data_IF_547754794651
#
_entry.id   IF_547754794651
#
_cell.length_a   1.000
_cell.length_b   1.000
_cell.length_c   1.000
_cell.angle_alpha   90.00
_cell.angle_beta   90.00
_cell.angle_gamma   90.00
#
_symmetry.space_group_name_H-M   'P 1'
#
loop_
_entity.id
_entity.type
_entity.pdbx_description
1 polymer ?
#
# COMPACT_ATOMS: atom_id res chain seq x y z
N UNK A 1 -3.93 -2.02 7.85
CA UNK A 1 -3.95 -3.81 7.75
C UNK A 1 -5.54 -4.03 7.96
N UNK A 2 -5.76 -4.71 6.99
CA UNK A 2 -7.33 -4.80 6.74
C UNK A 2 -7.67 -6.34 7.49
N UNK A 3 -8.00 -5.95 8.74
CA UNK A 3 -8.55 -6.81 10.13
C UNK A 3 -9.35 -8.36 9.61
N UNK A 4 -10.25 -7.35 8.73
CA UNK A 4 -11.73 -8.41 7.87
C UNK A 4 -11.40 -8.88 7.17
N UNK A 5 -10.43 -8.88 6.37
CA UNK A 5 -9.72 -9.84 5.34
C UNK A 5 -8.84 -10.74 5.94
N UNK A 6 -8.07 -10.75 7.40
CA UNK A 6 -6.85 -11.27 8.00
C UNK A 6 -8.21 -13.03 8.20
N UNK A 7 -9.05 -12.35 8.88
CA UNK A 7 -10.64 -12.99 9.83
C UNK A 7 -10.83 -13.90 8.34
N UNK A 8 -11.29 -13.68 7.53
CA UNK A 8 -12.03 -14.53 6.23
C UNK A 8 -11.00 -15.58 5.53
N UNK A 9 -9.61 -15.37 5.39
CA UNK A 9 -8.61 -16.53 5.47
C UNK A 9 -8.14 -16.84 6.16
N UNK A 10 -8.55 -16.62 7.38
CA UNK A 10 -8.14 -17.46 8.80
C UNK A 10 -9.02 -19.12 8.94
N UNK A 11 -10.55 -18.50 8.28
CA UNK A 11 -11.44 -19.23 8.45
C UNK A 11 -11.25 -20.55 7.43
N UNK A 12 -10.88 -19.65 5.72
CA UNK A 12 -10.88 -20.36 4.73
C UNK A 12 -9.69 -21.29 4.74
N UNK A 13 -8.47 -20.98 5.35
CA UNK A 13 -7.33 -21.66 5.46
C UNK A 13 -7.30 -22.88 6.27
N UNK A 14 -8.46 -22.91 7.21
CA UNK A 14 -8.27 -23.97 8.46
C UNK A 14 -8.61 -25.17 7.66
N UNK A 15 -8.92 -25.54 7.02
CA UNK A 15 -8.95 -27.12 5.61
C UNK A 15 -8.09 -27.15 4.93
N UNK A 16 -7.33 -26.31 4.78
CA UNK A 16 -5.90 -26.68 4.00
C UNK A 16 -4.52 -27.28 4.66
N UNK A 17 -4.14 -28.04 3.92
CA UNK A 17 -2.81 -29.24 4.10
C UNK A 17 -2.00 -28.00 4.20
N UNK A 18 -0.44 -28.03 5.14
CA UNK A 18 0.38 -27.31 5.20
C UNK A 18 1.16 -26.90 4.22
N UNK A 19 1.18 -27.13 2.77
CA UNK A 19 1.91 -26.93 1.66
C UNK A 19 1.40 -26.44 0.92
N UNK A 20 -0.21 -26.15 1.02
CA UNK A 20 -1.28 -25.96 0.04
C UNK A 20 -1.25 -24.05 0.47
N UNK A 21 -0.77 -23.82 1.82
CA UNK A 21 -1.16 -22.84 2.36
C UNK A 21 0.06 -21.97 2.18
N UNK A 22 1.30 -22.40 2.17
CA UNK A 22 2.97 -22.32 1.52
C UNK A 22 2.75 -21.44 0.36
N UNK A 23 1.60 -22.39 -0.67
CA UNK A 23 1.96 -21.89 -2.28
C UNK A 23 0.84 -20.96 -2.37
N UNK A 24 -0.24 -20.88 -1.63
CA UNK A 24 -1.25 -19.77 -1.80
C UNK A 24 -0.47 -18.57 -1.01
N UNK A 25 0.19 -18.68 -0.17
CA UNK A 25 1.22 -17.34 0.50
C UNK A 25 2.36 -16.62 -0.28
N UNK A 26 2.61 -17.84 -1.46
CA UNK A 26 3.61 -17.64 -2.39
C UNK A 26 2.83 -16.57 -3.17
N UNK A 27 1.96 -17.22 -3.59
CA UNK A 27 0.87 -16.24 -4.93
C UNK A 27 -0.27 -15.07 -4.43
N UNK A 28 -0.12 -14.81 -3.14
CA UNK A 28 -0.49 -13.61 -2.28
C UNK A 28 1.14 -12.65 -2.58
N UNK A 29 2.14 -13.47 -2.02
CA UNK A 29 3.30 -12.47 -2.42
C UNK A 29 3.65 -11.98 -3.85
N UNK A 30 3.47 -12.88 -4.79
CA UNK A 30 3.79 -12.43 -6.30
C UNK A 30 2.98 -11.24 -6.74
N UNK A 31 1.70 -11.55 -6.28
CA UNK A 31 0.54 -10.64 -6.52
C UNK A 31 0.57 -9.33 -5.65
N UNK A 32 1.66 -9.45 -4.83
CA UNK A 32 1.67 -8.04 -4.25
C UNK A 32 0.93 -7.52 -2.90
N UNK A 33 -0.15 -8.78 -2.47
CA UNK A 33 -1.30 -8.92 -2.03
C UNK A 33 -1.01 -9.34 -0.28
N UNK A 34 0.13 -9.06 -0.33
CA UNK A 34 0.49 -9.62 1.26
C UNK A 34 -0.72 -9.17 2.12
N UNK A 35 -0.98 -9.49 2.93
CA UNK A 35 -1.44 -9.52 4.31
C UNK A 35 -1.26 -9.92 5.35
N UNK A 36 -0.69 -10.49 6.19
CA UNK A 36 0.53 -10.15 7.01
C UNK A 36 1.73 -10.42 7.76
N UNK A 37 2.34 -10.24 5.93
CA UNK A 37 3.16 -9.61 6.00
C UNK A 37 3.84 -7.80 5.58
N UNK A 38 4.75 -7.16 4.96
CA UNK A 38 5.14 -6.08 4.49
C UNK A 38 5.51 -6.58 2.63
N UNK A 39 4.53 -5.68 2.16
CA UNK A 39 4.64 -5.65 0.61
C UNK A 39 6.03 -5.10 0.33
N UNK A 40 6.86 -4.10 0.73
CA UNK A 40 8.28 -4.32 0.33
C UNK A 40 8.81 -4.98 1.00
N UNK A 41 10.30 -5.05 0.05
CA UNK A 41 11.63 -6.05 0.66
C UNK A 41 11.57 -7.19 -0.60
N UNK A 42 12.62 -7.80 0.05
CA UNK A 42 13.20 -9.13 -0.69
C UNK A 42 12.18 -10.30 -0.51
N UNK A 43 11.90 -11.08 -1.41
CA UNK A 43 11.58 -12.63 -1.00
C UNK A 43 12.26 -13.03 -0.28
N UNK A 44 12.31 -13.82 0.59
CA UNK A 44 12.54 -14.77 1.50
C UNK A 44 11.70 -15.82 2.16
N UNK A 45 11.97 -17.44 2.20
CA UNK A 45 11.85 -18.04 2.74
C UNK A 45 10.64 -17.75 4.02
N UNK A 46 11.37 -16.89 5.16
CA UNK A 46 10.82 -16.08 6.28
C UNK A 46 9.47 -15.58 5.79
N UNK A 47 9.92 -15.21 4.84
CA UNK A 47 8.58 -13.97 4.22
C UNK A 47 7.34 -14.79 4.11
N UNK A 48 7.38 -16.06 3.40
CA UNK A 48 6.72 -16.71 2.93
C UNK A 48 5.80 -17.76 3.84
N UNK A 49 7.16 -17.75 5.18
CA UNK A 49 6.45 -18.58 6.28
C UNK A 49 5.50 -18.39 6.92
N UNK A 50 6.11 -16.80 6.77
CA UNK A 50 5.05 -15.70 8.02
C UNK A 50 4.00 -15.37 7.24
N UNK A 51 3.83 -14.85 5.86
CA UNK A 51 2.49 -15.08 5.12
C UNK A 51 1.67 -15.95 5.32
N UNK A 52 2.08 -17.37 5.22
CA UNK A 52 1.27 -18.31 5.74
C UNK A 52 0.68 -18.59 6.88
N UNK A 53 1.27 -17.66 8.14
CA UNK A 53 1.03 -17.71 9.47
C UNK A 53 1.40 -19.16 9.82
N UNK A 54 2.16 -19.63 9.46
CA UNK A 54 3.06 -20.92 10.06
C UNK A 54 3.92 -20.71 11.19
N UNK A 55 4.38 -22.06 11.91
CA UNK A 55 5.15 -21.51 12.88
C UNK A 55 6.56 -21.28 12.51
N UNK A 56 7.32 -20.75 13.33
CA UNK A 56 9.12 -20.79 13.33
C UNK A 56 9.62 -22.06 12.54
N UNK A 57 10.23 -21.87 11.34
CA UNK A 57 10.95 -22.74 10.59
C UNK A 57 10.23 -23.74 10.27
N UNK A 58 8.57 -23.57 9.76
CA UNK A 58 7.88 -25.08 9.72
C UNK A 58 8.12 -25.38 8.15
N UNK A 59 8.59 -24.26 7.27
CA UNK A 59 8.40 -24.06 5.79
C UNK A 59 10.02 -25.69 5.68
N UNK A 60 10.90 -25.36 6.41
CA UNK A 60 11.79 -26.38 6.02
C UNK A 60 11.26 -27.82 6.42
N UNK A 61 9.97 -28.34 6.57
CA UNK A 61 9.47 -29.95 6.44
C UNK A 61 9.31 -30.05 5.70
N UNK A 62 8.82 -29.33 4.56
CA UNK A 62 8.84 -29.70 3.28
C UNK A 62 10.03 -29.06 2.18
N UNK A 63 10.96 -29.97 2.38
CA UNK A 63 12.03 -30.11 1.31
C UNK A 63 11.87 -29.65 0.03
N UNK A 64 10.91 -30.31 -0.47
CA UNK A 64 10.66 -30.89 -1.88
C UNK A 64 10.00 -29.12 -2.31
N UNK A 65 9.07 -28.53 -1.66
CA UNK A 65 8.43 -27.36 -1.71
C UNK A 65 9.49 -25.98 -1.78
N UNK A 66 10.25 -26.16 -1.19
CA UNK A 66 11.38 -25.36 -0.89
C UNK A 66 12.64 -25.31 -2.32
N UNK A 67 12.65 -26.55 -2.75
CA UNK A 67 13.43 -26.83 -3.40
C UNK A 67 13.36 -26.50 -4.90
N UNK A 68 11.83 -27.00 -4.84
CA UNK A 68 11.41 -26.92 -6.72
C UNK A 68 10.44 -25.76 -6.93
N UNK A 69 10.05 -24.85 -5.90
CA UNK A 69 9.40 -23.93 -6.08
C UNK A 69 9.25 -22.91 -5.65
N UNK A 70 9.93 -22.40 -4.00
CA UNK A 70 10.16 -21.65 -3.52
C UNK A 70 11.61 -21.15 -3.89
N UNK A 71 12.22 -21.45 -3.52
CA UNK A 71 13.81 -21.08 -4.54
C UNK A 71 13.94 -20.63 -5.49
N UNK A 72 13.19 -20.98 -7.07
CA UNK A 72 13.25 -20.24 -7.92
C UNK A 72 12.37 -19.17 -8.45
N UNK A 73 11.34 -19.37 -7.57
CA UNK A 73 9.85 -18.24 -7.54
C UNK A 73 11.34 -17.02 -6.77
N UNK A 74 11.81 -17.15 -5.45
CA UNK A 74 12.70 -16.36 -4.66
C UNK A 74 13.61 -15.89 -5.47
N UNK A 75 14.43 -16.54 -6.06
CA UNK A 75 15.67 -15.84 -7.35
C UNK A 75 14.78 -14.99 -8.29
N UNK A 76 13.81 -15.73 -8.89
CA UNK A 76 13.32 -14.91 -10.13
C UNK A 76 12.41 -13.41 -9.53
N UNK A 77 11.69 -13.49 -8.44
CA UNK A 77 11.75 -12.34 -7.53
C UNK A 77 12.71 -11.08 -7.52
N UNK A 78 13.84 -11.33 -6.48
CA UNK A 78 14.68 -10.71 -6.20
C UNK A 78 15.47 -10.50 -7.58
N UNK A 79 15.79 -11.39 -8.56
CA UNK A 79 16.63 -11.09 -9.84
C UNK A 79 15.40 -10.34 -10.68
N UNK A 80 14.47 -9.68 -10.30
CA UNK A 80 13.35 -8.56 -11.03
C UNK A 80 14.06 -7.64 -9.97
N UNK A 81 14.08 -7.37 -9.01
CA UNK A 81 14.46 -6.29 -8.13
C UNK A 81 16.13 -6.15 -7.72
N UNK A 82 16.51 -6.27 -8.18
CA UNK A 82 18.77 -6.68 -8.48
C UNK A 82 18.67 -6.19 -9.88
N UNK A 83 17.83 -6.64 -10.94
CA UNK A 83 17.87 -6.05 -12.44
C UNK A 83 17.74 -4.68 -12.27
N UNK A 84 18.09 -3.61 -12.41
CA UNK A 84 17.66 -2.48 -12.66
C UNK A 84 16.67 -2.62 -13.36
N UNK A 85 15.45 -2.82 -12.95
CA UNK A 85 14.69 -2.68 -14.20
C UNK A 85 14.95 -0.72 -13.87
N UNK A 86 14.94 0.23 -14.64
CA UNK A 86 15.04 1.64 -14.95
C UNK A 86 13.29 1.33 -14.99
N UNK A 87 13.78 2.32 -13.14
CA UNK A 87 12.67 3.61 -13.03
C UNK A 87 12.65 4.31 -14.14
N UNK A 88 11.30 4.64 -14.32
CA UNK A 88 11.32 5.31 -15.55
C UNK A 88 11.37 7.06 -15.92
N UNK A 89 13.24 7.37 -15.04
CA UNK A 89 13.56 8.21 -14.86
C UNK A 89 14.98 7.69 -15.55
N UNK A 90 15.45 6.41 -15.94
CA UNK A 90 17.08 6.44 -16.69
C UNK A 90 16.49 5.50 -17.67
N UNK A 91 15.72 6.09 -18.84
CA UNK A 91 15.81 4.90 -20.08
C UNK A 91 17.49 4.81 -20.53
N UNK A 92 17.97 3.88 -21.08
CA UNK A 92 19.44 3.74 -21.78
C UNK A 92 19.35 4.43 -22.67
N UNK A 93 20.56 5.81 -22.81
CA UNK A 93 20.61 6.31 -24.18
C UNK A 93 20.77 5.18 -25.09
N UNK A 94 19.93 5.77 -26.49
CA UNK A 94 19.94 4.88 -26.94
C UNK A 94 20.82 4.44 -27.98
N UNK A 95 22.30 3.74 -27.92
CA UNK A 95 22.95 3.47 -28.75
C UNK A 95 22.52 3.42 -30.51
N UNK A 96 22.49 4.59 -30.87
CA UNK A 96 21.79 5.32 -32.29
C UNK A 96 21.07 6.43 -32.93
N UNK A 97 21.07 7.34 -31.86
CA UNK A 97 20.54 8.23 -32.07
C UNK A 97 21.47 9.66 -32.20
N UNK A 98 21.43 10.49 -32.95
CA UNK A 98 22.58 11.46 -32.76
C UNK A 98 22.46 12.48 -31.46
N UNK A 99 23.22 13.00 -31.13
CA UNK A 99 23.09 13.52 -29.50
C UNK A 99 22.39 14.75 -29.60
N UNK A 100 21.98 15.32 -30.63
CA UNK A 100 20.80 16.39 -30.61
C UNK A 100 19.41 15.33 -30.57
N UNK A 101 18.95 14.40 -31.24
CA UNK A 101 17.82 13.36 -30.83
C UNK A 101 17.80 13.48 -29.61
N UNK A 102 18.80 12.45 -28.76
CA UNK A 102 18.83 12.33 -27.43
C UNK A 102 18.32 13.77 -26.45
N UNK A 103 18.84 14.35 -26.63
CA UNK A 103 18.95 15.88 -26.16
C UNK A 103 17.48 16.44 -26.04
N UNK A 104 16.87 16.36 -27.09
CA UNK A 104 15.27 16.32 -27.61
C UNK A 104 14.60 15.73 -26.92
N UNK A 105 14.68 14.33 -27.32
CA UNK A 105 13.86 13.81 -26.27
C UNK A 105 13.70 13.47 -24.38
N UNK A 106 15.58 14.01 -24.26
CA UNK A 106 15.41 14.53 -22.94
C UNK A 106 14.58 15.46 -22.14
N UNK A 107 14.70 16.51 -23.62
CA UNK A 107 13.46 18.08 -23.01
C UNK A 107 12.29 17.59 -22.92
N UNK A 108 11.79 16.73 -23.62
CA UNK A 108 10.51 16.46 -24.11
C UNK A 108 10.30 15.92 -22.63
N UNK A 109 10.83 14.90 -22.12
CA UNK A 109 10.62 14.01 -20.77
C UNK A 109 10.43 15.18 -20.06
N UNK A 110 11.58 16.08 -19.39
CA UNK A 110 11.69 17.31 -18.60
C UNK A 110 10.29 17.67 -18.04
N UNK A 111 10.10 18.23 -19.73
CA UNK A 111 8.95 18.87 -19.62
C UNK A 111 8.08 18.62 -19.31
N UNK A 112 7.61 17.21 -19.71
CA UNK A 112 6.02 16.62 -19.76
C UNK A 112 6.15 16.21 -17.36
N UNK A 113 7.17 15.73 -17.10
CA UNK A 113 7.48 15.52 -15.92
C UNK A 113 7.07 16.72 -14.95
N UNK A 114 7.65 17.99 -15.78
CA UNK A 114 7.27 19.21 -14.82
C UNK A 114 5.85 19.73 -14.91
N UNK A 115 5.19 19.54 -15.89
CA UNK A 115 3.94 19.77 -15.99
C UNK A 115 3.05 18.72 -15.26
N UNK A 116 2.97 17.38 -15.48
CA UNK A 116 2.66 16.43 -14.25
C UNK A 116 2.73 16.75 -12.96
N UNK A 117 3.84 17.06 -12.41
CA UNK A 117 4.07 17.81 -10.99
C UNK A 117 3.26 18.91 -10.43
N UNK A 118 3.10 19.75 -11.71
CA UNK A 118 1.98 21.09 -11.57
C UNK A 118 0.90 20.68 -11.13
N UNK A 119 0.27 19.86 -12.22
CA UNK A 119 -1.16 19.60 -12.37
C UNK A 119 -1.46 18.21 -10.65
N UNK A 120 -0.31 17.71 -10.64
CA UNK A 120 -0.86 17.09 -9.28
C UNK A 120 -0.66 18.24 -7.97
N UNK A 121 0.27 18.82 -8.10
CA UNK A 121 0.13 20.15 -6.99
C UNK A 121 -0.84 20.66 -7.10
N UNK A 122 -1.53 20.76 -7.96
CA UNK A 122 -2.63 22.41 -8.31
C UNK A 122 -3.77 21.08 -8.03
N UNK A 123 -3.76 19.77 -7.90
CA UNK A 123 -4.95 18.59 -7.44
C UNK A 123 -4.68 18.93 -5.79
N UNK A 124 -3.91 18.90 -5.21
CA UNK A 124 -3.75 18.53 -3.76
C UNK A 124 -3.99 19.78 -3.14
N UNK A 125 -3.66 20.78 -3.91
CA UNK A 125 -3.63 22.17 -3.18
C UNK A 125 -5.46 22.48 -3.61
N UNK A 126 -6.61 22.42 -4.80
CA UNK A 126 -7.52 22.27 -4.55
C UNK A 126 -8.58 20.97 -3.73
N UNK A 127 -8.08 19.90 -3.50
CA UNK A 127 -8.70 19.04 -2.58
C UNK A 127 -8.23 19.51 -1.07
N UNK A 128 -6.83 19.86 -0.72
CA UNK A 128 -6.81 20.53 0.83
C UNK A 128 -7.86 21.96 0.94
N UNK A 129 -7.99 22.50 0.17
CA UNK A 129 -9.03 23.85 -0.03
C UNK A 129 -9.99 23.44 0.35
N UNK A 130 -11.11 22.11 -0.12
CA UNK A 130 -12.09 21.46 -0.08
C UNK A 130 -12.52 21.26 1.20
N UNK A 131 -11.22 20.43 1.40
CA UNK A 131 -11.12 19.83 3.09
C UNK A 131 -11.46 21.01 3.92
N UNK A 132 -10.62 21.92 3.92
CA UNK A 132 -10.95 23.43 4.89
C UNK A 132 -11.94 23.67 5.00
N UNK A 133 -12.64 23.99 4.24
CA UNK A 133 -13.86 24.40 4.00
C UNK A 133 -15.05 23.33 4.78
N UNK A 134 -14.80 21.78 4.46
CA UNK A 134 -15.73 21.33 5.06
C UNK A 134 -15.18 20.83 6.26
N UNK A 135 -14.07 21.50 6.95
CA UNK A 135 -13.50 21.03 8.55
C UNK A 135 -13.96 22.61 8.91
N UNK A 136 -13.88 23.93 8.32
CA UNK A 136 -14.50 24.97 8.96
C UNK A 136 -16.22 24.73 9.31
N UNK A 137 -16.72 24.04 8.29
CA UNK A 137 -18.40 23.97 8.21
C UNK A 137 -18.62 22.94 9.42
N UNK A 138 -18.09 21.82 9.85
CA UNK A 138 -18.43 21.14 10.80
C UNK A 138 -17.89 21.77 12.13
N UNK A 139 -16.92 22.32 12.10
CA UNK A 139 -16.24 22.88 13.08
C UNK A 139 -17.61 24.32 13.54
N UNK A 140 -17.55 25.25 12.59
CA UNK A 140 -19.30 25.91 13.11
C UNK A 140 -19.99 25.15 13.18
N UNK A 141 -20.48 24.44 13.21
CA UNK A 141 -21.42 23.32 13.46
C UNK A 141 -21.86 22.62 14.42
N UNK A 142 -20.39 22.07 15.31
CA UNK A 142 -20.23 21.97 16.19
C UNK A 142 -20.35 23.23 17.37
N UNK A 143 -19.74 23.89 17.15
CA UNK A 143 -20.02 25.61 17.71
C UNK A 143 -21.62 26.00 18.37
N UNK A 144 -22.19 25.61 17.28
CA UNK A 144 -23.81 25.86 17.46
C UNK A 144 -24.11 25.27 18.28
N UNK A 145 -24.24 23.60 18.27
CA UNK A 145 -24.50 22.46 18.92
C UNK A 145 -24.30 22.71 20.63
N UNK A 146 -23.16 23.20 20.37
CA UNK A 146 -22.85 23.65 21.92
C UNK A 146 -23.15 24.64 22.64
N UNK A 147 -23.57 25.58 21.82
CA UNK A 147 -24.65 26.95 22.52
C UNK A 147 -26.11 26.16 22.36
N UNK A 148 -26.29 25.33 21.49
CA UNK A 148 -27.85 24.83 21.99
C UNK A 148 -27.79 24.48 23.19
N UNK A 149 -26.81 23.21 23.33
CA UNK A 149 -26.49 22.77 24.52
C UNK A 149 -26.39 22.76 25.91
N UNK A 150 -25.56 24.38 25.50
CA UNK A 150 -25.57 25.45 26.59
C UNK A 150 -26.67 26.68 26.87
N UNK A 151 -27.97 26.74 26.54
CA UNK A 151 -28.90 27.17 26.46
C UNK A 151 -29.64 26.29 27.28
N UNK A 152 -29.89 24.74 26.39
CA UNK A 152 -31.18 23.61 27.46
C UNK A 152 -30.74 23.60 28.74
N UNK A 153 -29.25 23.37 29.02
CA UNK A 153 -28.89 23.00 30.31
C UNK A 153 -28.85 24.02 31.66
N UNK A 154 -29.06 25.55 31.20
CA UNK A 154 -29.36 26.39 31.67
C UNK A 154 -31.15 26.79 31.72
N UNK A 155 -31.58 26.45 31.25
CA UNK A 155 -33.11 26.16 31.14
C UNK A 155 -33.32 25.15 32.09
N UNK A 156 -32.67 23.93 32.28
CA UNK A 156 -33.03 22.51 33.08
C UNK A 156 -32.96 22.80 34.33
N UNK A 157 -31.31 23.71 34.45
CA UNK A 157 -31.31 24.30 36.23
C UNK A 157 -32.10 25.53 36.58
N UNK A 158 -33.21 26.34 35.76
CA UNK A 158 -33.87 26.98 36.45
C UNK A 158 -35.31 26.56 36.57
N UNK A 159 -35.17 25.33 35.95
CA UNK A 159 -36.89 24.47 36.58
C UNK A 159 -36.54 23.55 37.39
N UNK A 160 -35.47 23.07 37.93
CA UNK A 160 -35.09 22.25 38.79
C UNK A 160 -35.00 23.00 40.24
N UNK A 161 -34.74 24.59 40.56
CA UNK A 161 -34.67 25.06 40.95
C UNK A 161 -36.11 25.91 41.72
N UNK A 162 -37.09 25.85 41.35
CA UNK A 162 -38.21 26.21 41.54
C UNK A 162 -39.20 24.79 42.08
#
# INVERSE_FOLDING_TARGET
MNKDALKVLTQEEKSLSGEEKLQKALERLLNGKPLRTKVKGRLTLNKINNEAGLGRSYIHKFKEFVDKVANPAIEAYNKALDSPQPTDLEAPLTEGMSEIDSLREELVRQVALKEDYRREKDELIATNDELEKLNKSLMFRVFELQQELANDVVEYEHHTQK
#
